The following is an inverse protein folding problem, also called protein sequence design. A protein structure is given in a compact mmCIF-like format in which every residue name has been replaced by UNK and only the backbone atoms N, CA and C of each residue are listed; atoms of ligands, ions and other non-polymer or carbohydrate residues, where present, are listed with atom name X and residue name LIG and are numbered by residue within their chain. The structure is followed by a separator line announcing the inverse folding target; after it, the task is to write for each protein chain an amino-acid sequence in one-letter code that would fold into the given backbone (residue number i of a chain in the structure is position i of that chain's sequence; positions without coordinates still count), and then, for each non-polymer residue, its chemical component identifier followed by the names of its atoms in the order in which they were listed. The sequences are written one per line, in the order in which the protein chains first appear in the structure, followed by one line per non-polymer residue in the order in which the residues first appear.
data_IF_874713440053
#
_entry.id   IF_874713440053
#
_cell.length_a   1.000
_cell.length_b   1.000
_cell.length_c   1.000
_cell.angle_alpha   90.00
_cell.angle_beta   90.00
_cell.angle_gamma   90.00
#
_symmetry.space_group_name_H-M   'P 1'
#
loop_
_entity.id
_entity.type
_entity.pdbx_description
1 polymer ?
#
# COMPACT_ATOMS: atom_id res chain seq x y z
N UNK A 1 -11.42 8.24 -5.13
CA UNK A 1 -12.65 6.83 -5.36
C UNK A 1 -13.60 6.90 -6.94
N UNK A 2 -14.16 8.74 -6.66
CA UNK A 2 -14.97 8.61 -7.84
C UNK A 2 -14.50 8.23 -9.51
N UNK A 3 -13.07 9.04 -9.42
CA UNK A 3 -12.48 8.95 -10.76
C UNK A 3 -11.68 7.53 -10.75
N UNK A 4 -11.78 6.27 -10.03
CA UNK A 4 -11.41 5.14 -10.52
C UNK A 4 -12.40 4.01 -10.65
N UNK A 5 -12.87 3.46 -11.96
CA UNK A 5 -14.43 2.37 -12.48
C UNK A 5 -13.77 0.95 -11.40
N UNK A 6 -12.67 0.36 -11.37
CA UNK A 6 -12.44 -1.03 -11.04
C UNK A 6 -10.94 -0.66 -10.27
N UNK A 7 -11.13 -0.94 -9.02
CA UNK A 7 -9.72 -0.88 -8.26
C UNK A 7 -10.27 -1.32 -7.06
N UNK A 8 -8.70 -1.00 -5.98
CA UNK A 8 -9.06 -1.39 -4.28
C UNK A 8 -8.54 -0.01 -3.87
N UNK A 9 -9.32 0.14 -2.47
CA UNK A 9 -9.16 1.06 -1.68
C UNK A 9 -8.60 0.23 -0.48
N UNK A 10 -7.00 1.24 -0.37
CA UNK A 10 -6.29 -0.02 1.04
C UNK A 10 -6.87 1.57 1.87
N UNK A 11 -6.68 0.88 2.90
CA UNK A 11 -6.36 1.69 3.94
C UNK A 11 -5.45 1.41 5.66
N UNK A 12 -4.76 1.78 5.82
CA UNK A 12 -3.74 1.49 6.50
C UNK A 12 -2.54 0.74 6.10
N UNK A 13 -1.47 0.52 7.22
CA UNK A 13 -0.66 -0.22 6.75
C UNK A 13 -0.29 -1.46 7.70
N UNK A 14 -0.01 -2.64 7.54
CA UNK A 14 0.12 -4.07 8.34
C UNK A 14 1.36 -4.72 7.81
N UNK A 15 1.95 -4.77 7.23
CA UNK A 15 2.81 -5.45 6.72
C UNK A 15 4.12 -5.09 5.55
N UNK A 16 5.12 -4.60 5.61
CA UNK A 16 6.07 -4.47 4.39
C UNK A 16 7.26 -5.42 4.42
N UNK A 17 7.01 -5.36 3.26
CA UNK A 17 8.78 -5.79 2.65
C UNK A 17 9.98 -5.12 1.36
N UNK A 18 10.79 -4.82 1.58
CA UNK A 18 11.63 -4.65 0.65
C UNK A 18 12.62 -5.14 0.27
N UNK A 19 13.13 -5.54 -1.14
CA UNK A 19 14.43 -6.00 -0.97
C UNK A 19 15.81 -4.90 -1.25
N UNK A 20 17.12 -5.78 -0.50
CA UNK A 20 18.13 -4.87 -0.06
C UNK A 20 18.67 -3.51 -0.97
N UNK A 21 18.06 -3.95 -2.48
CA UNK A 21 18.63 -2.47 -3.09
C UNK A 21 17.16 -1.73 -3.42
N UNK A 22 16.15 -1.88 -2.59
CA UNK A 22 15.03 -0.48 -2.28
C UNK A 22 14.19 -0.83 -4.03
N UNK A 23 14.44 -1.69 -4.56
CA UNK A 23 13.88 -1.51 -6.09
C UNK A 23 12.51 -2.54 -5.55
N UNK A 24 12.06 -3.63 -5.34
CA UNK A 24 11.11 -4.10 -5.38
C UNK A 24 10.61 -4.59 -3.88
N UNK A 25 8.99 -4.25 -4.00
CA UNK A 25 8.27 -4.24 -2.63
C UNK A 25 7.32 -5.31 -2.39
N UNK A 26 6.86 -5.21 -1.42
CA UNK A 26 5.35 -5.96 -1.05
C UNK A 26 5.10 -5.26 0.25
N UNK A 27 3.64 -4.79 0.16
CA UNK A 27 2.97 -4.29 1.18
C UNK A 27 1.26 -4.62 1.32
N UNK A 28 0.89 -4.38 2.35
CA UNK A 28 -0.60 -5.09 2.67
C UNK A 28 -1.04 -3.83 3.22
N UNK A 29 -1.89 -3.82 4.00
CA UNK A 29 -2.67 -2.71 4.60
C UNK A 29 -3.86 -3.05 5.42
N UNK A 30 -4.09 -2.47 6.56
CA UNK A 30 -5.32 -2.95 7.39
C UNK A 30 -6.62 -3.67 6.88
N UNK A 31 -7.26 -2.60 6.29
CA UNK A 31 -8.05 -3.03 5.14
C UNK A 31 -8.31 -2.79 3.59
N UNK A 32 -9.26 -3.62 2.78
CA UNK A 32 -9.19 -3.26 1.71
C UNK A 32 -10.79 -3.43 1.51
N UNK A 33 -11.00 -2.54 0.55
CA UNK A 33 -12.25 -2.73 0.03
C UNK A 33 -12.25 -2.25 -1.84
N UNK A 34 -13.03 -3.01 -2.51
CA UNK A 34 -13.11 -2.95 -3.58
C UNK A 34 -14.12 -1.47 -4.31
N UNK A 35 -13.57 -1.48 -5.27
CA UNK A 35 -14.04 0.15 -6.04
C UNK A 35 -14.37 -0.42 -7.25
N UNK A 36 -15.65 -0.03 -7.47
CA UNK A 36 -16.34 0.20 -8.63
C UNK A 36 -17.32 0.65 -9.27
N UNK A 37 -17.38 1.27 -10.24
CA UNK A 37 -17.87 2.15 -11.30
C UNK A 37 -17.83 3.50 -10.28
N UNK A 38 -16.34 3.58 -9.65
CA UNK A 38 -16.22 5.27 -8.65
C UNK A 38 -16.68 5.28 -7.11
N UNK A 39 -17.07 3.86 -6.79
CA UNK A 39 -17.84 4.12 -5.50
C UNK A 39 -17.26 2.81 -4.63
N UNK A 40 -16.66 2.99 -2.81
CA UNK A 40 -16.49 1.86 -2.31
C UNK A 40 -17.89 0.58 -1.89
N UNK A 41 -17.28 -0.46 -2.35
CA UNK A 41 -18.52 -1.69 -2.20
C UNK A 41 -18.56 -2.74 -1.28
N UNK A 42 -17.64 -3.43 -1.20
CA UNK A 42 -17.35 -4.77 -0.29
C UNK A 42 -15.97 -4.56 0.05
N UNK A 43 -15.54 -5.45 1.53
CA UNK A 43 -14.09 -5.92 1.68
C UNK A 43 -13.76 -6.73 1.09
N UNK A 44 -12.60 -6.67 0.83
CA UNK A 44 -11.64 -7.79 0.37
C UNK A 44 -10.49 -7.89 1.30
N UNK A 45 -10.34 -9.30 1.59
CA UNK A 45 -8.91 -10.21 2.21
C UNK A 45 -7.91 -10.40 1.53
N UNK A 46 -6.72 -10.72 2.40
CA UNK A 46 -5.76 -11.65 2.16
C UNK A 46 -5.17 -10.47 0.69
N UNK A 47 -5.21 -9.64 1.27
CA UNK A 47 -4.55 -8.73 -0.49
C UNK A 47 -3.11 -8.25 0.01
N UNK A 48 -2.12 -8.08 -1.11
CA UNK A 48 -0.83 -7.96 -1.39
C UNK A 48 -1.02 -7.04 -2.36
N UNK A 49 0.02 -5.74 -2.55
CA UNK A 49 0.09 -5.16 -3.45
C UNK A 49 1.71 -4.90 -3.84
N UNK A 50 2.19 -5.64 -4.79
CA UNK A 50 3.65 -5.48 -5.34
C UNK A 50 4.26 -4.76 -6.58
N UNK A 51 5.39 -3.88 -6.37
CA UNK A 51 5.74 -3.20 -7.59
C UNK A 51 7.39 -3.17 -7.60
N UNK A 52 7.57 -2.79 -8.70
CA UNK A 52 8.71 -2.37 -8.50
C UNK A 52 8.25 -0.53 -8.12
N UNK A 53 9.82 -0.06 -7.28
CA UNK A 53 9.38 1.38 -6.69
C UNK A 53 9.58 2.16 -7.53
N UNK A 54 9.94 2.21 -8.72
CA UNK A 54 10.29 3.43 -9.97
C UNK A 54 8.67 3.01 -11.11
N UNK A 55 8.52 2.13 -10.98
CA UNK A 55 7.31 1.93 -11.90
C UNK A 55 6.08 2.14 -11.16
N UNK A 56 5.93 2.11 -9.62
CA UNK A 56 4.56 1.97 -8.92
C UNK A 56 4.91 4.18 -9.03
N UNK A 57 5.86 4.90 -8.22
CA UNK A 57 6.00 6.05 -8.61
C UNK A 57 5.79 6.81 -9.69
N UNK A 58 6.09 6.15 -11.07
CA UNK A 58 5.98 6.54 -12.61
C UNK A 58 4.18 6.03 -12.92
N UNK A 59 3.33 5.53 -12.46
CA UNK A 59 2.25 5.16 -12.35
C UNK A 59 1.38 5.44 -11.42
N UNK A 60 1.93 6.71 -10.78
CA UNK A 60 0.59 8.08 -9.83
C UNK A 60 0.45 8.86 -10.50
N UNK A 61 -0.98 8.38 -10.31
CA UNK A 61 -2.41 9.03 -11.07
C UNK A 61 -2.82 10.35 -10.75
N UNK A 62 -2.73 10.86 -9.52
CA UNK A 62 -3.24 11.73 -8.57
C UNK A 62 -3.20 11.32 -7.10
N UNK A 63 -2.55 12.64 -6.35
CA UNK A 63 -2.88 12.61 -4.82
C UNK A 63 -3.74 13.23 -4.30
N UNK A 64 -4.47 12.52 -3.24
CA UNK A 64 -5.79 13.51 -2.76
C UNK A 64 -5.35 15.01 -2.18
N UNK A 65 -5.90 15.79 -1.82
CA UNK A 65 -5.91 16.97 -1.07
C UNK A 65 -5.89 16.93 0.31
N UNK A 66 -5.77 18.42 1.27
CA UNK A 66 -5.19 18.03 2.49
C UNK A 66 -6.10 17.28 3.18
N UNK A 67 -7.31 16.96 3.13
CA UNK A 67 -8.39 16.62 3.80
C UNK A 67 -8.06 15.21 3.87
N UNK A 68 -7.42 15.12 3.15
CA UNK A 68 -7.20 13.39 3.08
C UNK A 68 -5.58 13.06 3.34
N UNK A 69 -5.06 13.90 4.17
CA UNK A 69 -3.50 13.81 4.73
C UNK A 69 -3.62 13.36 5.85
N UNK A 70 -2.74 12.25 6.66
CA UNK A 70 -2.65 11.15 7.37
C UNK A 70 -1.16 11.35 7.54
N UNK A 71 -0.65 11.90 8.97
CA UNK A 71 0.59 11.53 9.15
C UNK A 71 0.53 10.10 10.73
N UNK A 72 1.19 9.01 10.31
CA UNK A 72 1.21 7.45 10.31
C UNK A 72 2.96 7.60 10.93
N UNK A 73 3.15 6.74 11.51
CA UNK A 73 4.25 6.17 12.44
C UNK A 73 4.51 4.82 12.86
N UNK A 74 5.37 4.21 12.84
CA UNK A 74 6.02 2.96 13.73
C UNK A 74 6.99 3.14 14.32
N UNK A 75 7.10 2.36 15.71
CA UNK A 75 7.45 2.57 16.84
C UNK A 75 9.10 1.88 16.48
N UNK A 76 9.36 0.96 15.18
CA UNK A 76 10.77 0.70 15.19
C UNK A 76 10.96 0.76 13.72
N UNK A 77 12.13 0.80 13.10
CA UNK A 77 12.85 2.02 11.58
C UNK A 77 12.79 0.52 10.66
N UNK A 78 12.71 -0.69 10.90
CA UNK A 78 12.77 -1.44 10.43
C UNK A 78 14.16 -2.13 9.57
N UNK A 79 14.91 -1.31 10.32
CA UNK A 79 16.27 -1.19 9.99
C UNK A 79 17.35 -2.21 11.30
N UNK A 80 18.17 -3.08 10.57
CA UNK A 80 18.93 -3.94 11.58
C UNK A 80 18.79 -5.16 11.62
N UNK A 81 20.16 -6.01 11.94
CA UNK A 81 19.87 -7.55 12.34
C UNK A 81 20.89 -7.62 13.49
N UNK A 82 20.55 -7.71 14.80
CA UNK A 82 18.69 -7.75 15.50
C UNK A 82 18.69 -6.39 15.50
N UNK A 83 16.69 -6.37 15.13
CA UNK A 83 16.37 -4.91 14.30
C UNK A 83 16.73 -3.81 15.79
N UNK A 84 16.74 -2.42 15.08
CA UNK A 84 16.72 -1.48 15.66
C UNK A 84 14.99 -0.88 16.31
N UNK A 85 15.38 -0.66 17.27
CA UNK A 85 14.05 0.12 18.16
C UNK A 85 14.54 1.74 17.30
N UNK A 86 13.83 1.97 16.44
CA UNK A 86 14.24 3.87 16.26
C UNK A 86 12.28 4.22 15.96
N UNK A 87 11.53 5.32 16.94
CA UNK A 87 10.89 5.57 16.16
C UNK A 87 10.53 6.46 14.86
N UNK A 88 9.55 6.23 14.01
CA UNK A 88 9.74 6.85 12.70
C UNK A 88 8.67 7.46 12.42
N UNK A 89 8.15 8.54 11.46
CA UNK A 89 6.85 8.89 10.95
C UNK A 89 7.05 9.26 9.39
N UNK A 90 6.02 8.96 8.94
CA UNK A 90 5.65 9.03 7.35
C UNK A 90 3.94 9.75 7.29
N UNK A 91 4.16 10.65 7.01
CA UNK A 91 2.77 11.55 6.23
C UNK A 91 2.57 11.50 4.75
N UNK A 92 1.46 10.95 4.39
CA UNK A 92 0.82 11.26 2.86
C UNK A 92 -0.69 11.57 2.75
N UNK A 93 -0.78 12.29 2.02
CA UNK A 93 -2.49 11.86 1.40
C UNK A 93 -2.78 10.70 0.56
N UNK A 94 -4.19 10.77 0.60
CA UNK A 94 -4.06 9.58 -0.33
C UNK A 94 -3.68 9.48 -2.23
N UNK A 95 -3.62 8.25 -2.27
CA UNK A 95 -2.48 8.43 -3.87
C UNK A 95 -3.17 7.66 -4.46
N UNK A 96 -3.79 7.76 -5.68
CA UNK A 96 -4.08 6.93 -6.60
C UNK A 96 -3.06 6.12 -7.44
N UNK A 97 -2.77 5.02 -7.96
CA UNK A 97 -1.86 4.67 -8.91
C UNK A 97 -2.29 3.38 -9.23
N UNK A 98 -1.81 3.46 -10.34
CA UNK A 98 -2.81 2.72 -11.29
C UNK A 98 -1.61 1.13 -12.12
N UNK A 99 -2.66 0.88 -12.54
CA UNK A 99 -1.13 -0.59 -12.93
C UNK A 99 -0.55 -1.29 -12.15
N UNK A 100 -0.64 -1.37 -10.50
CA UNK A 100 -0.29 -1.97 -9.48
C UNK A 100 -0.74 -3.62 -9.47
N UNK A 101 0.59 -4.51 -9.78
CA UNK A 101 0.27 -5.55 -9.42
C UNK A 101 -0.44 -6.23 -7.66
N UNK A 102 -1.67 -6.92 -8.07
CA UNK A 102 -2.20 -7.31 -6.55
C UNK A 102 -1.96 -8.78 -6.47
N UNK A 103 -1.83 -9.44 -5.30
CA UNK A 103 -1.61 -10.72 -5.48
C UNK A 103 -2.68 -11.26 -3.82
N UNK A 104 -3.44 -12.48 -4.31
CA UNK A 104 -3.87 -12.99 -2.93
C UNK A 104 -2.96 -13.39 -2.16
N UNK A 105 -2.45 -12.72 -1.19
CA UNK A 105 -1.04 -13.04 -0.29
C UNK A 105 -1.43 -14.48 0.43
N UNK A 106 -2.43 -14.86 0.85
CA UNK A 106 -3.08 -16.46 1.51
C UNK A 106 -2.63 -17.42 0.28
N UNK A 107 -3.22 -17.60 -1.04
CA UNK A 107 -2.63 -18.54 -2.31
C UNK A 107 -1.17 -18.61 -2.45
N UNK A 108 -0.89 -17.30 -2.56
CA UNK A 108 1.07 -17.04 -2.80
C UNK A 108 1.63 -17.89 -1.45
N UNK A 109 1.67 -18.00 -0.12
CA UNK A 109 1.82 -18.39 1.16
C UNK A 109 1.66 -20.21 0.70
N UNK A 110 1.28 -20.55 0.34
CA UNK A 110 1.15 -21.78 0.40
C UNK A 110 1.52 -22.46 -0.86
N UNK A 111 2.32 -21.64 -1.70
CA UNK A 111 3.22 -22.12 -2.98
C UNK A 111 4.64 -22.42 -2.12
#
# INVERSE_FOLDING_TARGET
VAGVDRGIYVVGDKSWSIDMQRRNFQFTGQRFYAIERGRVTHQLRDVAYQATTTEFWGSLVRLGGESTYVLSGAMNCGKGQPGQIAPVSHGCPSAHVAGVRIVNARAESGR
#
